data_IF_144833855974
#
_entry.id   IF_144833855974
#
_cell.length_a   1.000
_cell.length_b   1.000
_cell.length_c   1.000
_cell.angle_alpha   90.00
_cell.angle_beta   90.00
_cell.angle_gamma   90.00
#
_symmetry.space_group_name_H-M   'P 1'
#
loop_
_entity.id
_entity.type
_entity.pdbx_description
1 polymer ?
#
# COMPACT_ATOMS: atom_id res chain seq x y z
N UNK A 1 -9.98 3.50 34.33
CA UNK A 1 -9.90 3.57 35.45
C UNK A 1 -11.51 3.85 35.69
N UNK A 2 -11.75 2.59 36.88
CA UNK A 2 -13.27 2.79 37.42
C UNK A 2 -12.58 4.33 38.62
N UNK A 3 -13.61 4.71 38.37
CA UNK A 3 -13.90 5.62 39.40
C UNK A 3 -14.61 4.75 41.13
N UNK A 4 -14.04 4.51 42.26
CA UNK A 4 -14.77 3.62 43.14
C UNK A 4 -14.81 5.31 44.08
N UNK A 5 -15.09 6.36 44.07
CA UNK A 5 -15.85 6.89 45.52
C UNK A 5 -16.97 6.18 46.30
N UNK A 6 -16.30 5.56 47.32
CA UNK A 6 -17.54 5.70 48.17
C UNK A 6 -17.43 6.62 49.44
N UNK A 7 -18.59 6.95 49.65
CA UNK A 7 -18.51 7.78 50.80
C UNK A 7 -20.58 7.04 51.17
N UNK A 8 -20.34 7.77 52.41
CA UNK A 8 -21.13 6.97 53.35
C UNK A 8 -22.66 7.23 53.52
N UNK A 9 -23.61 5.98 54.27
CA UNK A 9 -24.61 6.91 55.15
C UNK A 9 -25.85 6.68 54.46
N UNK A 10 -26.42 5.69 54.32
CA UNK A 10 -27.77 5.49 55.37
C UNK A 10 -28.91 5.73 53.96
N UNK A 11 -29.14 5.55 52.39
CA UNK A 11 -29.90 4.82 51.89
C UNK A 11 -30.24 3.98 50.86
N UNK A 12 -31.65 3.33 50.46
CA UNK A 12 -31.60 2.05 49.89
C UNK A 12 -31.88 1.80 48.25
N UNK A 13 -30.20 2.29 48.13
CA UNK A 13 -30.29 2.53 46.58
C UNK A 13 -29.65 1.16 46.12
N UNK A 14 -30.49 0.50 45.20
CA UNK A 14 -30.51 -0.49 44.57
C UNK A 14 -28.78 -0.18 43.27
N UNK A 15 -27.88 -0.88 43.38
CA UNK A 15 -26.70 -0.57 42.56
C UNK A 15 -27.27 -0.74 41.06
N UNK A 16 -27.78 0.32 40.35
CA UNK A 16 -27.91 0.01 39.16
C UNK A 16 -26.69 0.48 38.40
N UNK A 17 -25.90 -0.65 38.11
CA UNK A 17 -24.89 -0.04 37.16
C UNK A 17 -25.26 -0.15 35.08
N UNK A 18 -25.25 1.35 34.97
CA UNK A 18 -25.15 1.75 33.11
C UNK A 18 -24.00 0.88 32.74
N UNK A 19 -24.84 0.60 31.89
CA UNK A 19 -23.46 0.27 30.96
C UNK A 19 -22.91 0.68 29.97
N UNK A 20 -21.60 1.64 30.60
CA UNK A 20 -20.71 2.61 29.58
C UNK A 20 -20.57 1.91 28.28
N UNK A 21 -21.17 2.78 27.36
CA UNK A 21 -20.98 1.66 25.60
C UNK A 21 -19.62 2.63 25.10
N UNK A 22 -18.50 2.45 25.08
CA UNK A 22 -17.49 3.70 24.20
C UNK A 22 -17.55 3.14 22.62
N UNK A 23 -17.65 4.00 22.01
CA UNK A 23 -16.96 3.86 20.63
C UNK A 23 -15.66 3.51 19.95
N UNK A 24 -15.39 2.55 19.96
CA UNK A 24 -13.70 2.29 19.76
C UNK A 24 -13.57 2.48 18.18
N UNK A 25 -12.93 3.05 17.44
CA UNK A 25 -12.48 3.53 16.33
C UNK A 25 -11.04 3.13 15.84
N UNK A 26 -11.31 1.65 14.85
CA UNK A 26 -9.58 1.45 14.45
C UNK A 26 -8.98 2.56 13.15
N UNK A 27 -8.67 3.02 13.41
CA UNK A 27 -8.21 3.23 12.01
C UNK A 27 -6.90 2.56 11.26
N UNK A 28 -7.45 2.49 9.84
CA UNK A 28 -6.30 1.96 9.07
C UNK A 28 -4.43 2.69 8.95
N UNK A 29 -3.74 1.74 8.49
CA UNK A 29 -2.47 2.84 8.73
C UNK A 29 -1.90 1.85 7.61
N UNK A 30 -1.08 2.77 6.91
CA UNK A 30 -0.04 2.24 5.82
C UNK A 30 1.47 2.95 6.01
N UNK A 31 2.49 1.87 6.08
CA UNK A 31 3.80 2.47 5.54
C UNK A 31 4.25 1.68 4.52
N UNK A 32 4.96 2.99 4.11
CA UNK A 32 5.41 2.92 2.34
C UNK A 32 7.09 2.27 2.65
N UNK A 33 8.06 1.53 2.79
CA UNK A 33 9.15 1.13 3.79
C UNK A 33 10.06 1.06 2.40
N UNK A 34 11.12 2.19 1.94
CA UNK A 34 12.24 2.15 0.99
C UNK A 34 11.54 2.28 -0.55
N UNK A 35 10.65 3.10 -0.12
CA UNK A 35 10.45 3.42 -1.32
C UNK A 35 9.47 5.07 -1.26
N UNK A 36 9.60 5.80 -2.54
CA UNK A 36 8.24 7.03 -2.35
C UNK A 36 7.16 6.70 -2.76
N UNK A 37 6.12 7.86 -2.12
CA UNK A 37 4.80 7.45 -2.93
C UNK A 37 4.56 8.81 -3.65
N UNK A 38 3.82 8.19 -5.16
CA UNK A 38 3.80 9.14 -6.46
C UNK A 38 2.44 8.95 -6.85
N UNK A 39 1.43 10.48 -7.06
CA UNK A 39 0.29 10.70 -7.96
C UNK A 39 0.41 11.35 -8.62
N UNK A 40 -0.85 11.58 -9.32
CA UNK A 40 -1.32 12.69 -10.13
C UNK A 40 0.05 12.68 -11.67
N UNK A 41 0.28 11.35 -11.79
CA UNK A 41 0.89 10.92 -12.93
C UNK A 41 -0.26 10.92 -14.30
N UNK A 42 -0.08 11.16 -15.70
CA UNK A 42 -0.56 10.70 -16.88
C UNK A 42 -0.14 9.20 -16.59
N UNK A 43 -0.86 8.67 -17.59
CA UNK A 43 -0.72 7.34 -17.59
C UNK A 43 -0.23 7.29 -18.90
N UNK A 44 0.78 6.61 -19.68
CA UNK A 44 0.96 6.29 -21.06
C UNK A 44 0.25 5.00 -21.66
N UNK A 45 -0.10 4.06 -20.71
CA UNK A 45 -1.79 3.63 -20.76
C UNK A 45 -2.88 4.20 -21.18
N UNK A 46 -2.75 4.99 -20.41
CA UNK A 46 -4.31 6.34 -21.06
C UNK A 46 -3.68 7.35 -21.37
N UNK A 47 -3.69 7.31 -22.94
CA UNK A 47 -3.60 8.56 -24.06
C UNK A 47 -5.15 9.23 -23.73
N UNK A 48 -5.10 10.74 -23.70
CA UNK A 48 -5.76 11.96 -24.04
C UNK A 48 -6.64 12.24 -22.90
N UNK A 49 -6.67 11.75 -22.19
CA UNK A 49 -6.91 12.67 -20.99
C UNK A 49 -7.14 14.10 -19.98
N UNK A 50 -8.09 14.66 -20.04
CA UNK A 50 -7.70 15.84 -19.63
C UNK A 50 -6.84 16.31 -18.35
N UNK A 51 -5.51 17.39 -18.66
CA UNK A 51 -4.80 17.35 -17.58
C UNK A 51 -5.37 18.28 -16.63
N UNK A 52 -6.74 18.48 -16.08
CA UNK A 52 -7.10 18.94 -15.56
C UNK A 52 -7.41 17.89 -14.12
N UNK A 53 -7.56 16.42 -14.90
CA UNK A 53 -7.86 15.32 -13.53
C UNK A 53 -6.66 14.92 -13.34
N UNK A 54 -5.33 15.11 -13.24
CA UNK A 54 -4.24 14.44 -12.95
C UNK A 54 -3.98 15.36 -12.58
N UNK A 55 -3.54 16.83 -12.45
CA UNK A 55 -3.09 17.96 -11.67
C UNK A 55 -3.95 17.80 -10.12
N UNK A 56 -4.80 17.45 -9.67
CA UNK A 56 -5.43 17.82 -8.41
C UNK A 56 -5.31 16.49 -7.43
N UNK A 57 -4.18 15.00 -8.31
CA UNK A 57 -4.20 14.21 -6.95
C UNK A 57 -3.26 14.82 -5.95
N UNK A 58 -3.68 14.10 -4.55
CA UNK A 58 -3.30 14.10 -3.13
C UNK A 58 -3.11 13.21 -2.70
N UNK A 59 -2.24 13.24 -1.56
CA UNK A 59 -1.89 12.19 -0.87
C UNK A 59 -2.46 12.40 0.60
N UNK A 60 -3.20 11.42 0.91
CA UNK A 60 -4.20 12.70 2.43
C UNK A 60 -4.03 10.93 3.10
N UNK A 61 -3.76 10.84 4.26
CA UNK A 61 -3.64 10.01 5.38
C UNK A 61 -4.15 10.36 7.00
N UNK A 62 -4.81 9.79 7.43
CA UNK A 62 -5.57 9.98 8.85
C UNK A 62 -3.90 9.63 9.45
N UNK A 63 -4.11 10.66 10.33
CA UNK A 63 -3.05 10.66 11.57
C UNK A 63 -4.01 10.23 13.41
N UNK A 64 -3.53 9.91 14.31
CA UNK A 64 -3.79 9.97 15.75
C UNK A 64 -3.19 10.62 16.37
N UNK A 65 -3.18 11.07 17.48
CA UNK A 65 -2.74 11.20 18.44
C UNK A 65 -2.75 10.62 19.65
N UNK A 66 -1.36 10.31 20.58
CA UNK A 66 -2.02 9.39 22.43
C UNK A 66 -1.97 11.04 23.15
N UNK A 67 -3.54 10.59 23.66
CA UNK A 67 -3.87 11.38 24.74
C UNK A 67 -2.53 11.74 26.02
N UNK A 68 -1.91 10.85 26.32
CA UNK A 68 -0.86 10.56 27.39
C UNK A 68 0.36 11.16 27.23
N UNK A 69 0.23 11.46 25.70
CA UNK A 69 2.23 11.84 25.51
C UNK A 69 1.86 12.90 24.18
N UNK A 70 0.93 12.79 23.83
CA UNK A 70 1.04 13.89 22.49
C UNK A 70 1.40 13.59 21.35
N UNK A 71 1.88 12.25 21.33
CA UNK A 71 2.67 12.11 20.27
C UNK A 71 1.81 11.61 18.59
N UNK A 72 2.14 11.95 17.56
CA UNK A 72 1.50 11.46 16.20
C UNK A 72 1.93 10.03 15.96
N UNK A 73 1.16 9.33 15.26
CA UNK A 73 1.17 8.40 14.60
C UNK A 73 0.34 8.06 14.11
N UNK A 74 0.72 6.59 12.39
CA UNK A 74 -0.33 6.94 11.76
C UNK A 74 0.54 6.31 9.91
N UNK A 75 0.16 6.71 9.19
CA UNK A 75 0.57 6.47 7.73
C UNK A 75 2.12 7.28 7.73
N UNK A 76 2.37 6.55 6.80
CA UNK A 76 3.97 7.46 6.46
C UNK A 76 4.43 6.91 5.25
N UNK A 77 5.47 7.35 3.97
CA UNK A 77 6.09 6.82 3.47
C UNK A 77 7.91 7.06 4.14
N UNK A 78 8.94 6.35 3.66
CA UNK A 78 10.22 6.58 4.32
C UNK A 78 11.08 7.30 3.32
N UNK A 79 10.77 7.45 2.37
CA UNK A 79 11.06 8.36 1.44
C UNK A 79 10.43 9.51 0.93
N UNK A 80 10.50 10.22 -0.09
CA UNK A 80 9.74 10.97 -1.02
C UNK A 80 8.13 10.86 -1.45
N UNK A 81 7.02 12.11 -0.67
CA UNK A 81 5.56 12.17 -1.49
C UNK A 81 5.59 13.50 -2.18
N UNK A 82 5.41 12.45 -3.31
CA UNK A 82 4.96 13.66 -4.14
C UNK A 82 3.95 13.73 -5.04
N UNK A 83 3.55 15.19 -4.72
CA UNK A 83 1.91 15.68 -6.09
C UNK A 83 2.35 16.73 -7.22
N UNK A 84 1.22 16.18 -7.74
CA UNK A 84 1.20 17.56 -9.22
C UNK A 84 0.70 18.68 -8.82
N UNK A 85 0.71 19.73 -9.44
CA UNK A 85 0.96 21.17 -9.57
C UNK A 85 -0.45 21.51 -8.48
N UNK A 86 -1.66 21.18 -8.63
CA UNK A 86 -2.57 20.96 -7.70
C UNK A 86 -2.83 20.40 -6.45
N UNK A 87 -1.94 19.34 -6.39
CA UNK A 87 -2.19 18.20 -5.46
C UNK A 87 -1.64 18.95 -3.90
N UNK A 88 -2.12 18.20 -3.26
CA UNK A 88 -1.65 18.33 -1.13
C UNK A 88 -1.62 17.19 -0.97
N UNK A 89 -0.26 17.18 0.45
CA UNK A 89 0.17 16.16 0.56
C UNK A 89 -0.46 16.44 1.80
N UNK A 90 -1.34 16.00 2.96
CA UNK A 90 -1.52 15.82 4.01
C UNK A 90 -1.31 14.44 5.30
N UNK A 91 -0.03 13.98 5.03
CA UNK A 91 0.63 13.10 5.43
C UNK A 91 1.86 13.12 6.18
N UNK A 92 2.46 12.33 6.24
CA UNK A 92 4.14 12.19 6.64
C UNK A 92 5.47 11.33 6.09
N UNK A 93 6.33 12.16 5.63
CA UNK A 93 7.80 11.16 4.81
C UNK A 93 9.13 11.32 5.78
N UNK A 94 9.73 10.86 5.27
CA UNK A 94 10.88 10.19 6.28
C UNK A 94 10.52 9.59 8.04
N UNK A 95 9.49 8.75 7.76
CA UNK A 95 8.96 8.18 9.24
C UNK A 95 8.63 8.99 9.93
N UNK A 96 8.57 10.71 9.34
CA UNK A 96 7.79 11.56 10.22
C UNK A 96 6.51 11.24 11.38
N UNK A 97 5.90 9.93 10.94
CA UNK A 97 4.77 9.19 11.65
C UNK A 97 4.52 8.00 12.65
N UNK A 98 6.37 7.64 12.39
CA UNK A 98 7.01 6.31 12.85
C UNK A 98 6.27 5.67 14.59
N UNK A 99 5.99 6.88 14.98
CA UNK A 99 5.05 6.34 16.45
C UNK A 99 5.63 7.22 17.45
N UNK A 100 5.80 6.15 18.71
CA UNK A 100 6.04 6.52 19.83
C UNK A 100 7.47 6.52 20.09
N UNK A 101 8.13 7.79 20.94
CA UNK A 101 9.60 7.53 21.07
C UNK A 101 10.54 9.32 20.98
N UNK A 102 11.45 9.04 21.58
CA UNK A 102 12.79 10.27 21.74
C UNK A 102 12.93 10.58 19.94
N UNK A 103 12.40 11.89 19.46
CA UNK A 103 12.31 12.32 18.23
C UNK A 103 10.97 11.56 17.36
N UNK A 104 9.92 11.29 17.86
CA UNK A 104 8.57 11.58 17.57
C UNK A 104 7.66 12.75 17.08
N UNK A 105 7.60 12.81 16.31
CA UNK A 105 6.34 14.03 15.80
C UNK A 105 5.52 14.47 17.67
N UNK A 106 5.19 15.12 17.39
CA UNK A 106 4.24 15.77 18.76
C UNK A 106 3.45 16.46 18.15
N UNK A 107 1.63 16.21 18.41
CA UNK A 107 0.61 16.60 17.74
C UNK A 107 0.41 18.30 17.56
N UNK A 108 1.12 18.76 18.84
CA UNK A 108 0.91 20.12 19.28
C UNK A 108 1.95 20.89 18.87
N UNK A 109 3.20 20.59 18.73
CA UNK A 109 4.28 21.38 18.03
C UNK A 109 4.48 21.03 16.45
N UNK A 110 4.26 19.81 16.02
CA UNK A 110 4.95 19.62 15.14
C UNK A 110 3.71 20.44 13.65
N UNK A 111 4.23 21.28 13.03
CA UNK A 111 4.15 21.89 11.70
C UNK A 111 3.58 21.01 10.20
N UNK A 112 3.26 21.06 9.84
CA UNK A 112 2.57 20.43 7.87
C UNK A 112 3.61 20.08 7.73
N UNK A 113 5.20 21.52 7.88
CA UNK A 113 6.07 21.24 6.60
C UNK A 113 7.28 20.19 7.71
N UNK A 114 7.00 20.33 8.60
CA UNK A 114 8.16 19.62 9.32
C UNK A 114 8.29 18.25 9.37
N UNK A 115 7.15 17.91 9.11
CA UNK A 115 6.64 16.23 9.07
C UNK A 115 6.92 15.85 7.78
N UNK A 116 7.24 16.87 6.78
CA UNK A 116 7.22 16.40 4.97
C UNK A 116 8.39 17.10 4.42
N UNK A 117 9.79 17.15 5.51
CA UNK A 117 10.90 17.66 4.67
C UNK A 117 11.48 17.02 3.60
N UNK A 118 10.80 15.39 3.34
CA UNK A 118 11.06 15.53 1.66
C UNK A 118 10.09 14.89 1.17
N UNK A 119 8.94 15.92 0.70
CA UNK A 119 7.57 16.01 0.39
C UNK A 119 7.98 16.81 -0.96
N UNK A 120 7.25 16.97 -1.54
CA UNK A 120 7.14 17.73 -3.43
C UNK A 120 5.87 18.07 -3.43
N UNK A 121 5.47 19.00 -3.14
CA UNK A 121 4.00 19.87 -3.72
C UNK A 121 4.10 20.89 -4.83
N UNK A 122 3.14 20.48 -5.55
CA UNK A 122 3.32 22.11 -5.92
C UNK A 122 1.86 23.20 -5.59
N UNK A 123 1.67 22.76 -4.29
CA UNK A 123 0.68 23.52 -4.09
C UNK A 123 1.11 24.93 -3.69
N UNK A 124 0.22 26.55 -3.64
CA UNK A 124 0.47 27.41 -2.91
C UNK A 124 0.10 27.52 -1.65
N UNK A 125 0.79 26.48 -1.10
CA UNK A 125 1.02 26.82 0.73
C UNK A 125 1.57 27.87 1.41
N UNK A 126 0.43 28.66 2.20
CA UNK A 126 1.06 29.61 2.49
C UNK A 126 1.97 29.43 4.05
N UNK A 127 2.91 30.07 3.57
CA UNK A 127 4.33 29.54 4.37
C UNK A 127 5.46 28.78 3.92
N UNK A 128 5.12 28.89 2.26
CA UNK A 128 6.38 28.04 1.19
C UNK A 128 7.22 26.74 1.69
N UNK A 129 6.31 26.09 2.33
CA UNK A 129 7.08 24.69 2.90
C UNK A 129 7.58 23.32 1.43
N UNK A 130 7.52 23.01 0.06
CA UNK A 130 7.53 22.16 -0.51
C UNK A 130 8.18 22.81 -1.51
N UNK A 131 9.15 21.94 -1.89
CA UNK A 131 9.77 21.90 -3.21
C UNK A 131 8.98 21.92 -4.48
N UNK A 132 9.01 22.88 -5.10
CA UNK A 132 8.54 23.27 -6.43
C UNK A 132 9.02 22.57 -7.62
N UNK A 133 7.78 21.39 -8.47
CA UNK A 133 8.89 20.56 -9.33
C UNK A 133 7.23 21.25 -10.80
N UNK A 134 8.14 20.58 -12.18
CA UNK A 134 7.46 21.13 -13.30
C UNK A 134 6.15 19.64 -13.41
N UNK A 135 5.79 19.46 -14.45
CA UNK A 135 5.09 19.07 -14.83
C UNK A 135 5.60 17.26 -14.94
N UNK A 136 4.84 16.61 -14.15
CA UNK A 136 5.22 15.13 -13.77
C UNK A 136 5.12 14.23 -15.02
N UNK A 137 5.75 13.60 -15.67
CA UNK A 137 5.91 13.02 -16.49
C UNK A 137 4.94 11.49 -16.78
N UNK A 138 4.49 10.58 -17.53
CA UNK A 138 3.69 9.85 -17.20
C UNK A 138 4.39 8.62 -16.83
N UNK A 139 3.10 7.33 -16.20
CA UNK A 139 3.84 6.41 -15.99
C UNK A 139 3.91 5.18 -16.73
N UNK A 140 5.17 4.45 -16.87
CA UNK A 140 5.00 3.82 -18.01
C UNK A 140 4.37 2.50 -18.37
N UNK A 141 3.69 2.05 -19.20
CA UNK A 141 2.84 1.08 -19.76
C UNK A 141 3.51 -0.07 -19.60
N UNK A 142 3.43 -0.76 -18.02
CA UNK A 142 4.31 -2.15 -17.59
C UNK A 142 3.82 -3.14 -18.51
N UNK A 143 2.53 -3.21 -18.28
CA UNK A 143 2.01 -4.30 -19.11
C UNK A 143 2.26 -4.44 -20.13
N UNK A 144 2.31 -3.52 -21.47
CA UNK A 144 2.68 -3.13 -22.80
C UNK A 144 4.54 -3.81 -22.81
N UNK A 145 5.19 -4.30 -21.71
CA UNK A 145 6.70 -4.24 -21.88
C UNK A 145 6.77 -5.90 -22.02
N UNK A 146 5.78 -6.63 -21.69
CA UNK A 146 5.54 -8.01 -21.30
C UNK A 146 4.72 -8.54 -23.12
N UNK A 147 5.89 -9.10 -23.84
CA UNK A 147 5.11 -9.21 -25.39
C UNK A 147 5.50 -10.50 -25.75
N UNK A 148 6.77 -10.89 -25.43
CA UNK A 148 7.14 -12.15 -25.94
C UNK A 148 6.84 -13.62 -25.44
N UNK A 149 6.31 -14.43 -26.47
CA UNK A 149 6.10 -15.95 -25.55
C UNK A 149 4.59 -16.22 -24.88
N UNK A 150 3.76 -14.79 -25.07
CA UNK A 150 2.62 -15.39 -24.10
C UNK A 150 1.77 -16.22 -24.81
N UNK A 151 1.04 -16.76 -23.37
CA UNK A 151 0.62 -18.14 -23.92
C UNK A 151 -0.91 -17.86 -23.13
N UNK A 152 -2.04 -18.31 -23.04
CA UNK A 152 -3.29 -18.59 -22.53
C UNK A 152 -3.23 -19.10 -21.03
N UNK A 153 -3.95 -18.63 -20.30
CA UNK A 153 -4.04 -19.71 -19.62
C UNK A 153 -5.61 -19.62 -18.43
N UNK A 154 -6.18 -20.71 -18.75
CA UNK A 154 -7.90 -20.80 -18.68
C UNK A 154 -7.66 -21.06 -16.35
N UNK A 155 -8.95 -20.71 -16.02
CA UNK A 155 -8.82 -20.94 -14.82
C UNK A 155 -8.05 -20.00 -13.88
N UNK A 156 -8.17 -20.67 -12.59
CA UNK A 156 -7.25 -20.12 -11.86
C UNK A 156 -6.00 -20.37 -11.62
N UNK A 157 -4.98 -19.70 -10.67
CA UNK A 157 -3.38 -19.38 -11.31
C UNK A 157 -3.01 -20.13 -9.66
N UNK A 158 -2.27 -21.51 -9.76
CA UNK A 158 -1.89 -21.43 -8.70
C UNK A 158 -0.18 -21.43 -8.98
N UNK A 159 0.44 -20.81 -8.27
CA UNK A 159 1.85 -20.10 -8.79
C UNK A 159 2.99 -21.47 -8.68
N UNK A 160 2.79 -22.26 -7.45
CA UNK A 160 3.40 -23.63 -7.30
C UNK A 160 4.30 -23.97 -8.23
N UNK A 161 2.96 -24.46 -9.14
CA UNK A 161 3.03 -25.38 -10.59
C UNK A 161 3.61 -24.61 -11.64
N UNK A 162 3.30 -23.60 -11.83
CA UNK A 162 3.61 -22.34 -13.08
C UNK A 162 5.24 -22.40 -13.45
N UNK A 163 5.45 -22.74 -15.19
CA UNK A 163 7.08 -22.41 -15.36
C UNK A 163 7.14 -20.90 -16.13
N UNK A 164 8.27 -20.54 -15.96
CA UNK A 164 8.54 -19.27 -15.99
C UNK A 164 7.86 -18.78 -17.29
N UNK A 165 7.36 -17.39 -17.41
CA UNK A 165 6.62 -17.09 -18.85
C UNK A 165 5.48 -15.94 -18.52
N UNK A 166 5.10 -15.49 -19.54
CA UNK A 166 4.26 -14.64 -19.74
C UNK A 166 3.00 -15.12 -20.20
N UNK A 167 1.37 -14.82 -19.12
CA UNK A 167 0.33 -15.86 -19.15
C UNK A 167 -0.89 -14.64 -19.41
N UNK A 168 -1.81 -14.69 -20.25
CA UNK A 168 -3.04 -14.17 -20.43
C UNK A 168 -4.19 -15.01 -20.10
N UNK A 169 -5.05 -14.65 -18.95
CA UNK A 169 -5.82 -15.42 -18.34
C UNK A 169 -6.67 -14.95 -18.96
N UNK A 170 -7.66 -15.80 -19.50
CA UNK A 170 -9.02 -15.85 -20.16
C UNK A 170 -9.95 -15.68 -19.42
N UNK A 171 -10.24 -16.13 -18.26
CA UNK A 171 -11.45 -15.67 -17.41
C UNK A 171 -11.17 -14.55 -17.15
N UNK A 172 -12.30 -13.59 -17.04
CA UNK A 172 -12.97 -12.26 -16.37
C UNK A 172 -12.72 -12.10 -14.88
N UNK A 173 -13.20 -12.91 -13.96
CA UNK A 173 -11.86 -13.04 -12.85
C UNK A 173 -11.31 -14.67 -12.30
N UNK A 174 -10.18 -14.14 -11.89
CA UNK A 174 -9.22 -15.27 -11.42
C UNK A 174 -8.62 -15.51 -10.33
N UNK A 175 -8.62 -16.15 -9.56
CA UNK A 175 -7.95 -16.15 -8.23
C UNK A 175 -6.54 -17.17 -8.96
N UNK A 176 -5.66 -16.15 -7.57
CA UNK A 176 -4.33 -16.83 -7.74
C UNK A 176 -3.37 -16.12 -6.38
N UNK A 177 -3.26 -17.91 -5.92
CA UNK A 177 -2.23 -17.59 -4.87
C UNK A 177 -1.05 -19.07 -4.99
N UNK A 178 -0.23 -18.61 -4.18
CA UNK A 178 0.64 -19.55 -3.42
C UNK A 178 2.53 -19.51 -3.70
N UNK A 179 3.21 -20.12 -3.89
CA UNK A 179 4.81 -19.75 -3.77
C UNK A 179 5.66 -19.59 -5.54
N UNK A 180 6.22 -18.79 -5.90
CA UNK A 180 6.72 -18.97 -6.75
C UNK A 180 7.84 -19.41 -6.43
N UNK A 181 8.50 -20.16 -7.42
CA UNK A 181 9.51 -20.98 -7.37
C UNK A 181 10.71 -20.37 -7.39
N UNK A 182 12.08 -20.81 -7.21
CA UNK A 182 13.23 -19.87 -7.07
C UNK A 182 13.53 -19.56 -8.67
N UNK A 183 14.08 -18.45 -9.30
CA UNK A 183 14.89 -17.92 -10.27
C UNK A 183 13.59 -18.09 -11.23
N UNK A 184 12.16 -18.23 -10.70
CA UNK A 184 11.40 -18.08 -12.29
C UNK A 184 10.59 -16.74 -11.83
N UNK A 185 10.73 -15.95 -13.15
CA UNK A 185 9.86 -14.96 -13.75
C UNK A 185 8.46 -15.26 -14.90
N UNK A 186 7.19 -14.86 -13.49
CA UNK A 186 6.08 -15.32 -13.88
C UNK A 186 5.46 -14.26 -14.13
N UNK A 187 4.72 -13.59 -15.33
CA UNK A 187 4.20 -12.54 -15.44
C UNK A 187 2.27 -12.70 -15.81
N UNK A 188 1.61 -12.63 -14.98
CA UNK A 188 0.16 -12.73 -15.53
C UNK A 188 -0.58 -11.67 -15.80
N UNK A 189 -1.18 -11.37 -17.03
CA UNK A 189 -2.26 -10.37 -17.73
C UNK A 189 -3.67 -11.11 -17.19
N UNK A 190 -4.16 -10.13 -17.44
CA UNK A 190 -5.49 -10.33 -17.16
C UNK A 190 -6.27 -8.90 -17.89
N UNK A 191 -7.45 -9.05 -18.46
CA UNK A 191 -8.09 -8.07 -19.06
C UNK A 191 -9.60 -8.08 -18.03
N UNK A 192 -9.42 -8.57 -17.02
CA UNK A 192 -10.44 -8.60 -15.74
C UNK A 192 -9.62 -8.41 -14.64
N UNK A 193 -10.51 -8.81 -13.48
CA UNK A 193 -9.78 -8.98 -12.03
C UNK A 193 -9.54 -10.24 -11.66
N UNK A 194 -7.66 -9.50 -11.00
CA UNK A 194 -7.18 -10.48 -10.26
C UNK A 194 -8.10 -10.81 -8.64
N UNK A 195 -8.34 -12.00 -8.21
CA UNK A 195 -8.20 -11.93 -7.00
C UNK A 195 -7.27 -12.91 -6.21
N UNK A 196 -6.10 -12.03 -5.15
CA UNK A 196 -5.13 -12.58 -4.32
C UNK A 196 -6.04 -13.21 -2.71
N UNK A 197 -6.19 -14.80 -3.35
CA UNK A 197 -7.05 -15.51 -2.49
C UNK A 197 -6.15 -16.05 -1.25
N UNK A 198 -4.97 -16.49 -1.37
CA UNK A 198 -4.19 -16.82 -0.38
C UNK A 198 -2.29 -16.09 -0.45
N UNK A 199 -1.54 -16.28 0.68
CA UNK A 199 -0.36 -15.95 0.11
C UNK A 199 0.40 -16.01 -0.82
N UNK A 200 1.35 -15.18 -1.29
CA UNK A 200 2.15 -15.00 -2.72
C UNK A 200 3.11 -15.05 -2.00
N UNK A 201 4.52 -15.81 -2.04
CA UNK A 201 5.82 -15.88 -1.64
C UNK A 201 6.74 -16.30 -3.06
N UNK A 202 7.47 -15.78 -2.49
CA UNK A 202 9.25 -16.34 -3.24
C UNK A 202 9.59 -17.60 -2.54
N UNK A 203 10.16 -18.72 -2.68
CA UNK A 203 10.66 -19.79 -2.61
C UNK A 203 12.01 -18.86 -2.21
N UNK A 204 12.45 -19.44 -1.51
CA UNK A 204 14.17 -18.88 -0.90
C UNK A 204 15.02 -19.40 -2.30
N UNK A 205 15.64 -17.95 -2.77
CA UNK A 205 16.65 -18.33 -3.92
C UNK A 205 18.61 -17.87 -3.64
N UNK A 206 19.21 -18.29 -3.76
CA UNK A 206 20.41 -17.70 -3.68
C UNK A 206 20.95 -16.70 -5.07
N UNK A 207 20.90 -15.58 -5.12
CA UNK A 207 20.84 -14.64 -6.10
C UNK A 207 22.29 -14.95 -6.63
N UNK A 208 22.98 -15.72 -7.57
CA UNK A 208 23.90 -15.57 -8.46
C UNK A 208 23.98 -14.58 -9.16
N UNK A 209 23.10 -14.68 -10.07
CA UNK A 209 22.89 -13.89 -11.64
C UNK A 209 21.33 -13.15 -10.96
N UNK A 210 21.21 -11.83 -12.61
CA UNK A 210 20.59 -11.05 -12.54
C UNK A 210 19.50 -12.39 -12.59
N UNK A 211 19.61 -13.69 -13.43
CA UNK A 211 18.07 -14.39 -14.05
C UNK A 211 17.96 -15.38 -12.72
N UNK A 212 18.73 -15.35 -11.78
CA UNK A 212 18.07 -16.17 -10.58
C UNK A 212 17.13 -15.10 -9.57
N UNK A 213 16.77 -13.94 -9.99
CA UNK A 213 16.00 -13.11 -9.34
C UNK A 213 14.39 -13.84 -9.35
N UNK A 214 13.62 -13.91 -8.47
CA UNK A 214 12.70 -14.61 -8.49
C UNK A 214 11.50 -13.08 -9.03
N UNK A 215 10.57 -13.19 -9.96
CA UNK A 215 9.40 -11.83 -10.06
C UNK A 215 8.36 -12.50 -10.41
N UNK A 216 7.12 -12.04 -9.36
CA UNK A 216 5.84 -12.26 -10.07
C UNK A 216 5.32 -10.76 -10.47
N UNK A 217 4.83 -10.48 -11.55
CA UNK A 217 4.67 -9.41 -12.04
C UNK A 217 2.92 -10.05 -12.37
N UNK A 218 1.46 -9.06 -11.64
CA UNK A 218 0.18 -9.15 -12.08
C UNK A 218 -0.03 -7.76 -12.58
N UNK A 219 -0.73 -7.97 -14.01
CA UNK A 219 -1.03 -7.09 -14.83
C UNK A 219 -2.44 -6.94 -14.77
N UNK A 220 -3.68 -6.41 -14.24
CA UNK A 220 -5.10 -6.62 -14.22
C UNK A 220 -5.93 -5.18 -14.53
N UNK A 221 -7.12 -5.45 -14.76
CA UNK A 221 -7.86 -4.36 -14.49
C UNK A 221 -7.91 -4.18 -13.13
N UNK A 222 -8.60 -4.65 -12.21
CA UNK A 222 -8.50 -4.73 -11.17
C UNK A 222 -7.76 -5.78 -10.09
N UNK A 223 -7.09 -5.44 -8.58
CA UNK A 223 -6.67 -6.42 -7.75
C UNK A 223 -6.78 -6.17 -6.71
N UNK A 224 -7.69 -7.67 -6.35
CA UNK A 224 -9.04 -7.28 -5.01
C UNK A 224 -7.78 -8.23 -4.32
N UNK A 225 -7.57 -7.86 -2.92
CA UNK A 225 -6.73 -8.68 -1.55
C UNK A 225 -7.39 -9.37 -0.76
N UNK A 226 -7.65 -10.69 -0.55
CA UNK A 226 -8.40 -11.09 0.16
C UNK A 226 -7.74 -10.89 1.74
N UNK A 227 -9.41 -10.85 2.80
CA UNK A 227 -8.70 -10.31 4.42
C UNK A 227 -7.83 -11.11 5.30
N UNK A 228 -7.76 -12.65 4.55
CA UNK A 228 -6.80 -14.19 5.00
C UNK A 228 -5.52 -13.71 4.27
N UNK A 229 -5.13 -12.86 3.40
CA UNK A 229 -3.86 -12.92 3.15
C UNK A 229 -2.92 -12.16 3.65
N UNK A 230 -1.71 -12.32 4.42
CA UNK A 230 -0.69 -12.01 4.84
C UNK A 230 0.16 -10.82 4.27
N UNK A 231 0.90 -11.72 3.26
CA UNK A 231 2.18 -11.56 2.21
C UNK A 231 1.53 -11.71 0.72
N UNK A 232 2.17 -10.74 0.12
CA UNK A 232 2.00 -10.71 -1.55
C UNK A 232 3.63 -10.32 -2.27
N UNK A 233 4.06 -11.48 -2.28
CA UNK A 233 5.34 -10.73 -3.13
C UNK A 233 5.20 -10.93 -4.95
N UNK A 234 5.29 -9.73 -5.05
CA UNK A 234 4.70 -9.49 -6.83
C UNK A 234 4.84 -7.91 -6.90
N UNK A 235 5.07 -7.56 -7.99
CA UNK A 235 4.70 -6.13 -8.75
C UNK A 235 2.61 -6.22 -9.28
N UNK A 236 1.92 -5.10 -8.38
CA UNK A 236 0.74 -5.09 -8.49
C UNK A 236 0.16 -4.05 -9.48
N UNK A 237 0.04 -3.87 -10.98
CA UNK A 237 -0.20 -2.90 -11.85
C UNK A 237 -1.58 -3.24 -11.93
N UNK A 238 -2.43 -2.48 -11.92
CA UNK A 238 -3.68 -2.37 -12.02
C UNK A 238 -4.24 -1.40 -12.85
N UNK A 239 -4.58 -1.34 -14.16
CA UNK A 239 -4.65 -0.73 -15.39
C UNK A 239 -6.14 -0.30 -15.29
N UNK A 240 -6.68 1.08 -15.77
CA UNK A 240 -7.96 1.45 -16.13
C UNK A 240 -8.39 1.01 -17.43
N UNK A 241 -9.49 1.40 -17.33
CA UNK A 241 -10.33 1.45 -18.70
C UNK A 241 -9.64 2.50 -19.67
N UNK A 242 -9.83 2.65 -20.65
CA UNK A 242 -9.26 3.41 -21.72
C UNK A 242 -9.34 4.81 -21.46
N UNK A 243 -10.25 5.29 -21.15
CA UNK A 243 -10.77 6.33 -20.62
C UNK A 243 -10.27 6.93 -18.99
N UNK A 244 -9.90 6.14 -18.25
CA UNK A 244 -9.28 6.28 -16.94
C UNK A 244 -10.50 7.09 -16.18
N UNK A 245 -11.96 6.42 -16.35
CA UNK A 245 -13.02 6.28 -15.56
C UNK A 245 -13.54 5.60 -14.34
N UNK A 246 -13.20 4.21 -14.70
CA UNK A 246 -13.55 2.78 -14.27
C UNK A 246 -11.91 2.22 -14.21
N UNK A 247 -11.84 0.71 -13.09
CA UNK A 247 -11.32 0.05 -13.22
C UNK A 247 -10.13 0.57 -12.51
N UNK A 248 -8.87 -0.12 -12.71
CA UNK A 248 -7.62 0.50 -12.52
C UNK A 248 -7.18 0.34 -10.49
N UNK A 249 -8.03 -0.63 -9.83
CA UNK A 249 -8.32 -0.35 -8.15
C UNK A 249 -7.63 -1.51 -7.62
N UNK A 250 -6.42 -1.09 -7.11
CA UNK A 250 -6.08 -2.00 -5.97
C UNK A 250 -6.90 -2.09 -4.95
N UNK A 251 -7.25 -3.03 -4.08
CA UNK A 251 -8.01 -3.13 -3.20
C UNK A 251 -7.71 -4.02 -2.29
N UNK A 252 -7.68 -3.83 -0.63
CA UNK A 252 -7.26 -4.79 0.27
C UNK A 252 -8.73 -5.36 1.04
N UNK A 253 -8.34 -6.38 1.72
CA UNK A 253 -9.48 -6.45 2.97
C UNK A 253 -10.72 -6.75 2.33
N UNK A 254 -10.39 -7.68 1.29
CA UNK A 254 -12.02 -8.44 0.61
C UNK A 254 -12.67 -10.05 1.36
N UNK A 255 -13.55 -9.64 2.28
CA UNK A 255 -14.25 -10.96 2.70
C UNK A 255 -14.92 -11.86 1.98
N UNK A 256 -15.67 -10.85 0.88
CA UNK A 256 -16.35 -12.12 -0.21
C UNK A 256 -15.10 -12.64 -0.96
N UNK A 257 -15.92 -13.97 -0.71
CA UNK A 257 -15.11 -14.47 -2.13
C UNK A 257 -15.21 -14.10 -3.17
N UNK A 258 -16.22 -13.70 -3.72
CA UNK A 258 -16.62 -13.12 -4.88
C UNK A 258 -16.72 -10.97 -4.65
N UNK A 259 -16.14 -10.54 -5.14
CA UNK A 259 -16.15 -9.62 -4.67
C UNK A 259 -17.20 -8.69 -5.20
N UNK A 260 -17.83 -7.73 -4.52
CA UNK A 260 -18.78 -6.83 -5.47
C UNK A 260 -18.01 -5.28 -5.68
N UNK A 261 -17.36 -6.10 -7.02
CA UNK A 261 -17.02 -4.97 -8.28
C UNK A 261 -17.69 -3.33 -7.98
N UNK A 262 -18.94 -3.95 -8.37
CA UNK A 262 -19.72 -2.24 -8.12
C UNK A 262 -19.73 -1.86 -6.93
N UNK A 263 -19.93 -2.38 -5.38
CA UNK A 263 -19.52 -1.40 -4.36
C UNK A 263 -17.74 -1.08 -4.41
N UNK A 264 -17.13 -1.91 -4.88
CA UNK A 264 -15.63 -1.25 -4.91
C UNK A 264 -15.50 -0.28 -5.77
N UNK A 265 -16.07 -0.38 -6.88
CA UNK A 265 -16.30 1.09 -7.71
C UNK A 265 -16.45 2.43 -7.29
N UNK A 266 -17.53 2.32 -6.58
CA UNK A 266 -18.57 2.95 -6.20
C UNK A 266 -17.99 4.18 -4.75
N UNK A 267 -16.29 4.94 -5.40
CA UNK A 267 -15.71 5.73 -5.28
C UNK A 267 -16.21 6.41 -3.72
N UNK A 268 -15.22 6.33 -2.23
CA UNK A 268 -15.58 6.39 -1.11
C UNK A 268 -16.47 6.19 -0.54
N UNK A 269 -18.04 5.85 -0.87
CA UNK A 269 -18.93 5.42 -0.14
C UNK A 269 -19.09 4.01 1.17
N UNK A 270 -18.46 2.96 0.10
CA UNK A 270 -18.35 1.94 0.65
C UNK A 270 -17.17 1.39 1.30
N UNK A 271 -15.82 2.49 0.99
CA UNK A 271 -14.31 1.93 1.73
C UNK A 271 -14.74 1.38 3.02
N UNK A 272 -15.48 1.94 3.65
CA UNK A 272 -15.68 1.22 5.42
C UNK A 272 -16.58 0.17 6.03
N UNK A 273 -17.40 -0.07 4.65
CA UNK A 273 -18.12 -1.17 4.51
C UNK A 273 -17.92 -2.32 5.21
N UNK A 274 -18.54 -3.17 5.81
CA UNK A 274 -17.59 -4.61 5.87
C UNK A 274 -17.17 -4.60 7.32
N UNK A 275 -16.26 -3.38 7.92
CA UNK A 275 -14.83 -3.36 8.33
C UNK A 275 -15.40 -3.16 10.09
N UNK A 276 -15.29 -3.98 10.62
CA UNK A 276 -14.99 -3.63 12.38
C UNK A 276 -14.09 -4.28 13.17
N UNK A 277 -13.79 -4.70 14.16
CA UNK A 277 -12.91 -4.61 14.84
C UNK A 277 -12.23 -6.30 15.15
N UNK A 278 -13.08 -6.69 14.51
CA UNK A 278 -12.22 -8.44 13.88
C UNK A 278 -12.35 -8.67 12.89
N UNK A 279 -12.83 -8.13 11.86
CA UNK A 279 -12.70 -7.56 10.45
C UNK A 279 -11.57 -7.05 10.12
N UNK A 280 -10.45 -8.08 9.23
CA UNK A 280 -8.95 -7.75 8.85
C UNK A 280 -8.33 -7.07 9.70
N UNK A 281 -8.56 -7.39 10.69
CA UNK A 281 -7.77 -7.81 11.80
C UNK A 281 -5.88 -8.05 11.52
N UNK A 282 -5.77 -7.77 10.44
CA UNK A 282 -4.29 -8.69 10.08
C UNK A 282 -3.50 -7.84 9.26
N UNK A 283 -2.02 -8.09 9.47
CA UNK A 283 -1.27 -6.64 8.88
C UNK A 283 -1.18 -7.40 7.43
N UNK A 284 -1.16 -6.95 6.33
CA UNK A 284 -0.40 -7.07 4.80
C UNK A 284 0.43 -6.64 4.54
N UNK A 285 1.82 -7.30 4.05
CA UNK A 285 2.90 -6.58 3.66
C UNK A 285 2.94 -7.38 2.01
N UNK A 286 3.19 -5.76 1.17
CA UNK A 286 3.30 -5.62 -0.07
C UNK A 286 5.03 -5.50 -0.34
N UNK A 287 5.47 -7.05 -0.85
CA UNK A 287 6.70 -7.02 -1.58
C UNK A 287 6.91 -6.76 -2.84
N UNK A 288 6.54 -5.49 -3.21
CA UNK A 288 7.15 -4.57 -4.84
C UNK A 288 6.35 -3.56 -4.85
N UNK A 289 6.50 -2.99 -5.97
CA UNK A 289 5.71 -1.96 -6.64
C UNK A 289 4.25 -2.01 -6.70
N UNK A 290 3.63 -0.69 -6.58
CA UNK A 290 2.02 -0.93 -6.63
C UNK A 290 1.75 -0.05 -7.50
N UNK A 291 0.97 -0.38 -8.39
CA UNK A 291 0.80 0.57 -9.59
C UNK A 291 -0.72 0.42 -9.64
N UNK A 292 -1.48 1.42 -9.78
CA UNK A 292 -2.82 1.99 -9.64
C UNK A 292 -3.36 2.97 -9.69
N UNK A 293 -4.88 3.14 -10.52
CA UNK A 293 -5.50 4.24 -10.31
C UNK A 293 -6.18 5.35 -9.14
N UNK A 294 -6.20 4.02 -8.42
CA UNK A 294 -7.02 4.00 -6.89
C UNK A 294 -6.43 2.64 -6.01
N UNK A 295 -5.98 3.29 -5.20
CA UNK A 295 -4.95 2.12 -3.60
C UNK A 295 -5.96 2.18 -2.98
N UNK A 296 -6.93 1.27 -2.05
CA UNK A 296 -7.99 1.08 -1.22
C UNK A 296 -7.54 0.48 -0.46
N UNK A 297 -6.88 0.93 0.57
CA UNK A 297 -6.15 0.26 2.07
C UNK A 297 -7.23 0.10 3.38
N UNK A 298 -7.93 -1.33 3.70
CA UNK A 298 -8.73 -1.28 4.42
C UNK A 298 -8.39 -2.02 5.53
N UNK A 299 -7.21 -2.66 5.79
CA UNK A 299 -6.83 -3.18 6.95
C UNK A 299 -6.86 -2.59 8.37
N UNK A 300 -7.45 -2.83 9.21
CA UNK A 300 -7.74 -2.35 10.89
C UNK A 300 -6.55 -2.79 11.56
N UNK A 301 -5.83 -3.61 11.48
CA UNK A 301 -4.95 -3.99 12.13
C UNK A 301 -3.39 -2.82 12.94
N UNK A 302 -2.95 -3.19 14.25
CA UNK A 302 -2.14 -2.38 14.84
C UNK A 302 -2.72 -0.76 15.15
N UNK A 303 -4.04 -0.73 15.13
CA UNK A 303 -5.16 0.12 15.94
C UNK A 303 -5.23 -0.34 17.34
N UNK A 304 -4.97 -1.49 17.80
CA UNK A 304 -4.92 -1.61 19.50
C UNK A 304 -3.24 -1.53 19.70
N UNK A 305 -3.26 -1.09 21.46
CA UNK A 305 -1.93 -1.84 22.29
C UNK A 305 -1.93 -3.67 21.90
N UNK A 306 -0.77 -3.97 21.60
CA UNK A 306 -0.86 -5.67 22.12
C UNK A 306 -0.82 -6.07 23.08
N UNK A 307 -1.06 -5.19 24.29
CA UNK A 307 -1.00 -5.61 25.87
C UNK A 307 -1.23 -4.23 27.00
N UNK A 308 -1.32 -4.52 28.21
CA UNK A 308 -1.36 -3.34 29.09
C UNK A 308 0.20 -3.56 29.20
N UNK A 309 0.64 -2.15 29.35
CA UNK A 309 2.43 -1.62 29.21
C UNK A 309 2.62 -1.30 27.91
N UNK A 310 2.15 -2.25 26.65
CA UNK A 310 2.67 -2.00 25.63
C UNK A 310 2.31 -0.51 24.94
N UNK A 311 3.17 0.42 25.27
CA UNK A 311 3.18 1.93 24.63
C UNK A 311 3.60 2.14 23.37
N UNK A 312 4.03 1.00 22.77
CA UNK A 312 4.75 0.85 20.91
C UNK A 312 3.97 0.24 19.98
N UNK A 313 2.81 -0.39 20.78
CA UNK A 313 1.60 -1.37 19.90
C UNK A 313 0.92 -0.25 18.85
N UNK A 314 1.02 0.96 19.09
CA UNK A 314 -0.21 1.66 17.95
C UNK A 314 1.43 1.91 16.48
N UNK A 315 2.73 1.61 16.58
CA UNK A 315 3.42 1.62 15.57
C UNK A 315 3.22 0.35 14.50
N UNK A 316 2.60 -0.47 14.96
CA UNK A 316 2.06 -1.63 13.66
C UNK A 316 1.18 -1.26 13.01
N UNK A 317 1.78 -0.72 11.34
CA UNK A 317 0.79 -0.50 10.69
C UNK A 317 -0.23 -1.42 10.21
N UNK A 318 -1.23 -1.28 9.50
CA UNK A 318 -2.12 -2.20 8.95
C UNK A 318 -1.61 -3.05 7.68
N UNK A 319 -0.83 -2.33 7.28
CA UNK A 319 -0.86 -2.55 5.66
C UNK A 319 0.94 -1.99 5.51
N UNK A 320 1.98 -2.95 4.85
CA UNK A 320 3.10 -2.19 4.74
C UNK A 320 3.31 -2.98 3.02
N UNK A 321 4.08 -1.56 2.42
CA UNK A 321 4.58 -1.60 0.97
C UNK A 321 5.97 -1.66 0.89
N UNK A 322 6.65 -2.63 0.92
CA UNK A 322 7.84 -2.63 0.81
C UNK A 322 8.61 -2.48 -0.40
N UNK A 323 9.60 -1.52 -1.23
CA UNK A 323 10.39 -1.67 -2.39
C UNK A 323 11.41 -2.86 -2.26
N UNK A 324 11.14 -3.78 -3.17
CA UNK A 324 12.11 -4.74 -3.83
C UNK A 324 13.26 -4.13 -4.47
N UNK A 325 14.44 -3.77 -4.25
CA UNK A 325 15.48 -3.36 -5.04
C UNK A 325 16.10 -4.25 -6.02
N UNK A 326 16.25 -5.67 -5.50
CA UNK A 326 16.63 -6.60 -6.89
C UNK A 326 15.65 -6.56 -7.69
N UNK A 327 14.07 -6.14 -7.48
CA UNK A 327 13.38 -6.23 -8.26
C UNK A 327 13.67 -5.35 -10.27
N UNK A 328 14.58 -4.10 -9.20
CA UNK A 328 14.95 -3.34 -10.92
C UNK A 328 16.02 -3.73 -11.20
N UNK A 329 17.01 -4.54 -10.59
CA UNK A 329 17.82 -5.60 -11.46
C UNK A 329 17.56 -6.54 -12.09
N UNK A 330 16.17 -7.00 -12.12
CA UNK A 330 15.81 -8.21 -12.31
C UNK A 330 15.03 -7.44 -13.77
N UNK A 331 13.74 -6.47 -13.44
CA UNK A 331 13.41 -5.51 -14.67
C UNK A 331 14.21 -5.13 -15.71
N UNK A 332 15.96 -4.74 -15.45
CA UNK A 332 16.95 -4.34 -16.36
C UNK A 332 17.31 -5.45 -17.23
N UNK A 333 17.66 -6.53 -16.77
CA UNK A 333 18.34 -7.58 -17.12
C UNK A 333 16.42 -8.01 -18.09
N UNK A 334 15.84 -8.10 -17.74
CA UNK A 334 14.37 -8.66 -18.22
C UNK A 334 14.30 -7.76 -19.80
N UNK A 335 14.17 -6.19 -19.76
CA UNK A 335 14.39 -5.59 -20.88
C UNK A 335 15.49 -5.44 -21.75
N UNK A 336 16.53 -5.79 -21.18
CA UNK A 336 17.71 -5.23 -22.63
C UNK A 336 18.09 -6.66 -22.40
N UNK A 337 17.53 -7.85 -22.10
CA UNK A 337 18.01 -9.01 -22.59
C UNK A 337 19.48 -9.26 -22.41
N UNK A 338 20.26 -8.99 -21.55
CA UNK A 338 21.37 -9.18 -21.63
C UNK A 338 21.47 -9.93 -20.29
N UNK A 339 22.44 -10.97 -20.76
CA UNK A 339 22.50 -12.60 -19.75
C UNK A 339 24.03 -11.92 -18.90
N UNK A 340 24.06 -10.87 -18.66
CA UNK A 340 25.57 -10.35 -18.22
C UNK A 340 25.41 -10.15 -16.69
N UNK A 341 26.87 -10.61 -16.18
CA UNK A 341 26.92 -10.82 -15.07
C UNK A 341 27.30 -9.63 -13.98
N UNK A 342 26.03 -9.56 -13.32
CA UNK A 342 26.00 -8.37 -12.42
C UNK A 342 26.48 -8.15 -11.66
N UNK A 343 28.02 -7.06 -11.56
CA UNK A 343 29.39 -6.98 -10.79
C UNK A 343 29.04 -5.97 -10.49
N UNK A 344 29.17 -5.76 -8.94
CA UNK A 344 29.67 -4.45 -7.93
C UNK A 344 30.89 -3.76 -8.37
N UNK A 345 30.54 -2.36 -9.33
CA UNK A 345 31.75 -1.68 -9.61
C UNK A 345 31.89 -0.58 -8.48
N UNK A 346 31.30 0.10 -7.69
CA UNK A 346 31.00 0.76 -6.35
C UNK A 346 30.12 0.68 -5.68
N UNK A 347 30.49 0.66 -4.14
CA UNK A 347 28.99 0.56 -3.12
C UNK A 347 29.27 2.05 -2.52
N UNK A 348 28.56 2.60 -2.88
CA UNK A 348 28.13 4.18 -1.96
C UNK A 348 27.01 3.73 -0.54
N UNK A 349 27.70 4.03 0.38
CA UNK A 349 26.81 4.25 1.55
C UNK A 349 26.32 5.49 1.86
N UNK A 350 25.06 5.78 2.02
CA UNK A 350 24.63 6.76 1.75
C UNK A 350 24.34 6.81 3.66
N UNK A 351 24.30 8.11 4.08
CA UNK A 351 24.86 8.48 4.79
C UNK A 351 23.35 7.44 5.81
N UNK A 352 23.37 7.39 7.12
CA UNK A 352 22.50 7.44 8.35
C UNK A 352 21.29 8.42 7.99
N UNK A 353 19.96 8.07 7.21
CA UNK A 353 19.03 8.95 7.28
C UNK A 353 18.27 9.35 8.70
N UNK A 354 18.35 10.25 9.16
CA UNK A 354 17.64 10.90 10.11
C UNK A 354 17.42 12.06 9.98
#
# INVERSE_FOLDING_TARGET
HYNWDTRAGGDTHRRVAYPKCYRITKKPSVQVWGDGVRVGSNSGVVAGLPATQYTRSSIITAMSSLADSGQLFGSWGEYGMMTPQNGVIRSASAGGLSGVGVGAANASTSAEATRNNLSFANANIPGGGYGKWGTISAQPNIGGQFTSNVRNHAGNVSLSSMAPGVYNATAHVVKISGEVGAGKSIIIKSAGTVIIDGNITYAPSRYHTSSDITQLVIVASNIIIRDNVTQVDAWLAATPNKDNTQDGIVSTCEVDETPNLTAIRARGVNYANGLNANTCNRQLRINGPVLARELQLRRTFGSDRRGTGDIDGFNDPAEIINMRADAYLWAANYISNTTGNITTDYTVELPPRY
#
